data_IF_714629045537
#
_entry.id   IF_714629045537
#
_cell.length_a   1.000
_cell.length_b   1.000
_cell.length_c   1.000
_cell.angle_alpha   90.00
_cell.angle_beta   90.00
_cell.angle_gamma   90.00
#
_symmetry.space_group_name_H-M   'P 1'
#
loop_
_entity.id
_entity.type
_entity.pdbx_description
1 polymer ?
#
# COMPACT_ATOMS: atom_id res chain seq x y z
N UNK A 1 -1.90 4.91 18.52
CA UNK A 1 -1.81 3.64 17.69
C UNK A 1 -0.70 3.19 16.95
N UNK A 2 -0.10 2.10 17.19
CA UNK A 2 1.12 1.96 16.13
C UNK A 2 0.25 2.02 14.50
N UNK A 3 1.34 2.55 13.56
CA UNK A 3 0.68 2.03 12.07
C UNK A 3 0.68 0.82 11.44
N UNK A 4 -0.19 0.66 10.68
CA UNK A 4 -0.48 -0.99 10.71
C UNK A 4 0.64 -1.56 9.49
N UNK A 5 0.96 -2.54 9.45
CA UNK A 5 2.19 -2.97 9.12
C UNK A 5 2.30 -2.67 7.40
N UNK A 6 0.82 -2.56 6.73
CA UNK A 6 0.88 -2.18 5.38
C UNK A 6 1.11 -0.90 5.48
N UNK A 7 0.87 0.10 6.19
CA UNK A 7 1.25 1.34 6.07
C UNK A 7 2.90 1.59 6.46
N UNK A 8 3.27 1.10 7.12
CA UNK A 8 4.73 0.59 7.54
C UNK A 8 5.51 0.69 6.24
N UNK A 9 5.11 -0.39 5.76
CA UNK A 9 5.37 -1.09 4.35
C UNK A 9 5.67 0.22 3.23
N UNK A 10 4.39 0.56 2.69
CA UNK A 10 4.79 1.73 2.04
C UNK A 10 5.40 2.55 2.01
N UNK A 11 5.40 3.31 3.86
CA UNK A 11 6.72 4.19 3.99
C UNK A 11 8.20 3.50 3.52
N UNK A 12 8.25 2.39 3.66
CA UNK A 12 9.36 1.76 3.78
C UNK A 12 10.00 1.76 1.82
N UNK A 13 9.06 1.53 1.32
CA UNK A 13 9.08 1.47 -0.11
C UNK A 13 8.91 2.84 -0.65
N UNK A 14 9.09 3.88 0.20
CA UNK A 14 8.86 5.13 -0.53
C UNK A 14 7.73 5.46 -1.63
N UNK A 15 6.55 4.71 -1.25
CA UNK A 15 5.40 4.67 -1.58
C UNK A 15 4.80 5.75 -1.25
N UNK A 16 4.63 7.29 -1.71
CA UNK A 16 3.35 8.41 -1.29
C UNK A 16 2.46 8.03 -2.00
N UNK A 17 1.04 7.51 -1.39
CA UNK A 17 -0.17 7.35 -2.45
C UNK A 17 -1.44 8.15 -1.14
N UNK A 18 -2.04 8.88 -1.79
CA UNK A 18 -3.23 9.48 -0.71
C UNK A 18 -3.78 8.47 -0.62
N UNK A 19 -5.12 8.48 0.70
CA UNK A 19 -5.63 7.22 1.20
C UNK A 19 -6.98 6.94 0.20
N UNK A 20 -7.73 8.04 -0.44
CA UNK A 20 -8.59 8.08 -0.89
C UNK A 20 -8.32 7.38 -2.39
N UNK A 21 -7.66 7.54 -2.94
CA UNK A 21 -6.28 7.00 -3.72
C UNK A 21 -6.60 5.56 -3.97
N UNK A 22 -6.18 4.92 -2.47
CA UNK A 22 -5.27 3.86 -2.25
C UNK A 22 -7.25 3.13 -2.27
N UNK A 23 -7.88 3.65 -1.70
CA UNK A 23 -9.53 3.30 -1.48
C UNK A 23 -10.13 2.63 -2.46
N UNK A 24 -9.76 3.85 -3.35
CA UNK A 24 -10.23 3.65 -4.94
C UNK A 24 -9.66 2.70 -5.83
N UNK A 25 -8.58 2.57 -5.67
CA UNK A 25 -7.91 1.08 -6.18
C UNK A 25 -8.18 -0.30 -5.91
N UNK A 26 -8.35 -0.56 -4.10
CA UNK A 26 -8.50 -1.50 -3.68
C UNK A 26 -10.54 -1.82 -4.07
N UNK A 27 -10.61 -1.15 -4.33
CA UNK A 27 -12.37 -1.17 -4.80
C UNK A 27 -12.78 -1.30 -6.45
N UNK A 28 -11.79 -0.74 -7.36
CA UNK A 28 -11.94 -0.43 -8.75
C UNK A 28 -11.19 -1.36 -9.42
N UNK A 29 -9.72 -1.04 -8.84
CA UNK A 29 -8.69 -1.27 -9.79
C UNK A 29 -8.09 -2.30 -9.09
N UNK A 30 -8.31 -3.72 -8.75
CA UNK A 30 -7.83 -4.58 -8.23
C UNK A 30 -6.42 -5.30 -8.28
N UNK A 31 -6.20 -5.06 -9.88
CA UNK A 31 -4.71 -5.17 -10.29
C UNK A 31 -3.62 -4.57 -9.77
N UNK A 32 -4.11 -3.11 -10.28
CA UNK A 32 -3.07 -1.89 -9.19
C UNK A 32 -3.28 -2.12 -8.13
N UNK A 33 -3.81 -2.32 -7.14
CA UNK A 33 -3.57 -2.44 -5.59
C UNK A 33 -2.65 -3.46 -5.29
N UNK A 34 -3.17 -5.02 -5.72
CA UNK A 34 -2.54 -6.07 -5.98
C UNK A 34 -0.95 -6.00 -5.64
N UNK A 35 -0.03 -4.97 -7.01
CA UNK A 35 0.67 -4.47 -7.17
C UNK A 35 1.76 -3.64 -6.35
N UNK A 36 0.66 -2.55 -5.73
CA UNK A 36 0.49 -2.19 -4.70
C UNK A 36 1.31 -2.80 -3.36
N UNK A 37 0.40 -3.20 -3.02
CA UNK A 37 0.51 -4.58 -1.59
C UNK A 37 1.96 -5.51 -2.34
N UNK A 38 2.04 -5.93 -2.89
CA UNK A 38 3.42 -6.82 -3.60
C UNK A 38 4.48 -6.18 -2.77
N UNK A 39 4.46 -4.70 -3.51
CA UNK A 39 5.66 -3.88 -3.00
C UNK A 39 6.05 -3.39 -1.34
N UNK A 40 4.76 -3.18 -0.75
CA UNK A 40 4.61 -2.65 0.83
C UNK A 40 5.24 -4.10 1.08
N UNK A 41 4.75 -5.31 0.55
CA UNK A 41 5.38 -6.41 1.52
C UNK A 41 6.70 -7.08 1.19
N UNK A 42 7.10 -6.83 0.12
CA UNK A 42 8.52 -6.69 -0.17
C UNK A 42 9.43 -6.06 0.95
N UNK A 43 9.14 -5.25 1.31
CA UNK A 43 10.40 -4.00 2.01
C UNK A 43 9.86 -4.40 3.46
N UNK A 44 9.21 -5.33 3.90
CA UNK A 44 8.89 -5.97 5.29
C UNK A 44 9.10 -7.43 5.53
N UNK A 45 9.90 -7.75 4.48
CA UNK A 45 10.69 -9.13 4.90
C UNK A 45 11.79 -9.26 6.10
#
# INVERSE_FOLDING_TARGET
>A
QPPSRFIAGLKKASIEIDRKVLADLAVNEKAAFAAIVEKAKATLA
#
